data_IF_573118506098
#
_entry.id   IF_573118506098
#
_cell.length_a   1.000
_cell.length_b   1.000
_cell.length_c   1.000
_cell.angle_alpha   90.00
_cell.angle_beta   90.00
_cell.angle_gamma   90.00
#
_symmetry.space_group_name_H-M   'P 1'
#
loop_
_entity.id
_entity.type
_entity.pdbx_description
1 polymer ?
#
# COMPACT_ATOMS: atom_id res chain seq x y z
N UNK A 1 38.83 -42.10 3.07
CA UNK A 1 39.37 -40.74 3.82
C UNK A 1 38.58 -39.39 3.41
N UNK A 2 38.49 -39.01 2.16
CA UNK A 2 37.80 -37.68 1.67
C UNK A 2 36.25 -38.03 1.90
N UNK A 3 35.70 -39.16 2.05
CA UNK A 3 34.34 -38.98 2.50
C UNK A 3 33.83 -39.00 3.20
N UNK A 4 34.40 -39.22 4.71
CA UNK A 4 34.16 -39.51 6.24
C UNK A 4 34.35 -38.02 6.35
N UNK A 5 35.62 -37.29 5.74
CA UNK A 5 35.60 -36.13 6.11
C UNK A 5 34.79 -35.00 5.32
N UNK A 6 33.80 -34.94 4.36
CA UNK A 6 33.25 -34.44 3.46
C UNK A 6 31.67 -34.68 4.38
N UNK A 7 30.94 -35.44 4.81
CA UNK A 7 30.17 -35.79 5.51
C UNK A 7 30.17 -35.45 6.74
N UNK A 8 31.13 -35.37 7.78
CA UNK A 8 31.55 -34.33 9.07
C UNK A 8 31.51 -33.03 8.95
N UNK A 9 31.68 -32.24 7.40
CA UNK A 9 31.62 -31.00 7.75
C UNK A 9 30.30 -30.28 7.48
N UNK A 10 29.40 -31.63 6.83
CA UNK A 10 27.93 -30.84 6.43
C UNK A 10 26.78 -31.53 7.37
N UNK A 11 27.23 -32.39 8.47
CA UNK A 11 26.71 -32.81 9.55
C UNK A 11 26.00 -31.58 10.60
N UNK A 12 26.96 -30.95 10.82
CA UNK A 12 26.44 -29.31 11.63
C UNK A 12 25.43 -28.71 10.92
N UNK A 13 26.16 -28.00 9.48
CA UNK A 13 25.27 -27.33 9.08
C UNK A 13 23.87 -27.88 8.30
N UNK A 14 23.56 -29.23 8.51
CA UNK A 14 22.22 -29.89 8.29
C UNK A 14 21.49 -29.78 9.52
N UNK A 15 22.10 -30.24 10.56
CA UNK A 15 21.41 -30.12 12.08
C UNK A 15 21.17 -28.78 12.22
N UNK A 16 21.97 -27.80 12.37
CA UNK A 16 21.56 -26.26 11.91
C UNK A 16 20.23 -26.05 10.99
N UNK A 17 20.41 -26.23 9.69
CA UNK A 17 19.80 -26.38 8.71
C UNK A 17 18.03 -26.79 9.36
N UNK A 18 18.15 -28.09 10.18
CA UNK A 18 16.83 -28.51 10.24
C UNK A 18 16.03 -28.03 11.59
N UNK A 19 17.13 -27.46 12.47
CA UNK A 19 16.84 -26.70 13.91
C UNK A 19 15.95 -25.60 13.45
N UNK A 20 16.64 -24.94 12.52
CA UNK A 20 16.30 -23.40 12.14
C UNK A 20 14.71 -23.86 11.28
N UNK A 21 14.56 -24.84 10.17
CA UNK A 21 13.41 -25.33 9.49
C UNK A 21 12.25 -25.86 10.71
N UNK A 22 12.65 -26.38 11.88
CA UNK A 22 12.03 -26.80 12.84
C UNK A 22 11.10 -25.75 13.81
N UNK A 23 11.93 -24.21 13.57
CA UNK A 23 11.53 -23.70 14.67
C UNK A 23 10.87 -22.17 14.04
N UNK A 24 10.79 -21.96 12.78
CA UNK A 24 10.44 -21.29 11.73
C UNK A 24 8.63 -21.45 12.29
N UNK A 25 8.27 -19.94 12.34
CA UNK A 25 6.87 -19.73 12.41
C UNK A 25 6.38 -19.29 11.08
N UNK A 26 5.44 -20.03 10.38
CA UNK A 26 4.89 -19.69 9.61
C UNK A 26 4.35 -17.86 9.44
N UNK A 27 4.65 -17.24 8.09
CA UNK A 27 4.46 -16.00 8.60
C UNK A 27 2.78 -15.83 8.54
N UNK A 28 2.23 -16.25 7.74
CA UNK A 28 0.79 -16.72 7.75
C UNK A 28 0.03 -17.53 8.77
N UNK A 29 -0.20 -17.39 10.24
CA UNK A 29 -0.58 -17.99 10.62
C UNK A 29 -2.04 -18.43 10.53
N UNK A 30 -3.03 -19.12 11.18
CA UNK A 30 -4.54 -19.19 11.14
C UNK A 30 -5.16 -18.33 11.26
N UNK A 31 -5.03 -17.40 11.72
CA UNK A 31 -5.79 -16.28 12.06
C UNK A 31 -5.68 -15.05 11.16
N UNK A 32 -4.17 -15.00 10.27
CA UNK A 32 -4.29 -14.09 9.33
C UNK A 32 -4.87 -15.13 7.81
N UNK A 33 -4.80 -16.45 7.96
CA UNK A 33 -5.58 -17.01 6.77
C UNK A 33 -7.05 -17.06 6.83
N UNK A 34 -6.99 -16.89 8.50
CA UNK A 34 -8.75 -17.36 8.01
C UNK A 34 -9.24 -16.04 7.93
N UNK A 35 -8.90 -14.13 8.69
CA UNK A 35 -9.00 -13.38 7.91
C UNK A 35 -9.14 -13.15 6.79
N UNK A 36 -7.99 -13.01 5.85
CA UNK A 36 -7.77 -13.49 4.02
C UNK A 36 -9.75 -13.92 3.26
N UNK A 37 -9.47 -15.35 3.98
CA UNK A 37 -10.70 -16.06 3.23
C UNK A 37 -11.80 -15.22 3.62
N UNK A 38 -11.71 -14.46 4.94
CA UNK A 38 -13.22 -13.84 5.21
C UNK A 38 -13.75 -12.65 4.02
N UNK A 39 -12.46 -12.29 4.06
CA UNK A 39 -11.97 -10.81 2.68
C UNK A 39 -12.86 -11.86 1.57
N UNK A 40 -11.92 -12.38 1.26
CA UNK A 40 -12.25 -13.16 0.07
C UNK A 40 -13.96 -13.69 -0.30
N UNK A 41 -14.34 -13.97 1.03
CA UNK A 41 -15.80 -13.96 0.54
C UNK A 41 -16.82 -12.90 0.58
N UNK A 42 -16.24 -12.24 1.70
CA UNK A 42 -17.64 -11.10 1.89
C UNK A 42 -17.42 -9.69 1.00
N UNK A 43 -15.96 -9.69 0.80
CA UNK A 43 -15.78 -8.32 -0.20
C UNK A 43 -16.00 -8.90 -1.75
N UNK A 44 -16.23 -7.26 -2.41
CA UNK A 44 -16.77 -7.47 -4.06
C UNK A 44 -15.46 -7.64 -4.89
N UNK A 45 -15.12 -8.70 -5.86
CA UNK A 45 -13.75 -9.18 -6.61
C UNK A 45 -13.02 -7.55 -6.81
N UNK A 46 -13.57 -6.19 -6.92
CA UNK A 46 -12.51 -5.61 -6.61
C UNK A 46 -12.18 -4.39 -5.86
N UNK A 47 -12.69 -5.56 -4.36
CA UNK A 47 -11.95 -4.35 -3.44
C UNK A 47 -10.43 -4.61 -3.08
N UNK A 48 -9.98 -3.41 -2.91
CA UNK A 48 -8.24 -3.39 -2.74
C UNK A 48 -8.30 -3.13 -1.00
N UNK A 49 -6.87 -4.22 -1.27
CA UNK A 49 -6.37 -4.23 0.19
C UNK A 49 -5.20 -3.51 -0.21
N UNK A 50 -5.25 -2.41 1.18
CA UNK A 50 -4.22 -1.66 1.59
C UNK A 50 -3.48 -2.15 2.97
N UNK A 51 -1.85 -1.89 2.38
CA UNK A 51 -1.38 -2.39 4.02
C UNK A 51 0.37 -2.04 3.57
N UNK A 52 1.11 -2.78 4.62
CA UNK A 52 2.81 -2.24 4.07
C UNK A 52 3.08 -3.67 3.24
N UNK A 53 4.10 -3.51 2.08
CA UNK A 53 4.16 -3.79 1.35
C UNK A 53 4.22 -6.13 1.92
N UNK A 54 4.99 -6.06 2.64
CA UNK A 54 5.46 -7.61 3.07
C UNK A 54 4.32 -8.54 3.03
N UNK A 55 3.10 -8.20 3.21
CA UNK A 55 2.40 -8.99 2.88
C UNK A 55 1.36 -9.43 1.51
N UNK A 56 2.09 -8.16 0.95
CA UNK A 56 0.62 -8.09 -0.63
C UNK A 56 0.91 -9.29 -1.25
N UNK A 57 1.65 -10.15 -1.66
CA UNK A 57 1.69 -11.40 -2.38
C UNK A 57 0.48 -12.34 -1.44
N UNK A 58 0.82 -12.77 -0.03
CA UNK A 58 -0.49 -13.27 0.39
C UNK A 58 -1.72 -12.91 0.28
N UNK A 59 -1.86 -11.36 0.52
CA UNK A 59 -3.41 -10.42 -0.02
C UNK A 59 -3.56 -11.42 -1.35
N UNK A 60 -3.00 -11.04 -2.05
CA UNK A 60 -3.49 -11.64 -3.77
C UNK A 60 -3.31 -13.20 -3.60
N UNK A 61 -2.88 -13.89 -3.03
CA UNK A 61 -2.87 -15.57 -3.38
C UNK A 61 -4.01 -15.91 -2.70
N UNK A 62 -4.62 -15.31 -1.23
CA UNK A 62 -5.34 -16.22 -0.59
C UNK A 62 -6.66 -15.49 -0.22
N UNK A 63 -6.84 -14.01 -0.16
CA UNK A 63 -7.90 -13.30 -0.29
C UNK A 63 -8.20 -13.26 -1.73
N UNK A 64 -7.35 -13.29 -2.94
CA UNK A 64 -7.43 -12.77 -4.38
C UNK A 64 -8.58 -11.49 -4.61
N UNK A 65 -7.54 -10.54 -3.99
CA UNK A 65 -8.28 -9.40 -4.24
C UNK A 65 -6.68 -8.11 -4.66
N UNK A 66 -6.63 -7.14 -5.51
CA UNK A 66 -6.05 -6.56 -5.73
C UNK A 66 -5.15 -5.61 -4.16
N UNK A 67 -4.26 -5.41 -4.55
CA UNK A 67 -3.35 -4.77 -3.32
C UNK A 67 -2.54 -3.16 -3.96
N UNK A 68 -2.84 -2.39 -3.10
CA UNK A 68 -1.98 -0.90 -3.37
C UNK A 68 -0.59 -1.17 -4.26
N UNK A 69 0.25 -1.87 -3.10
CA UNK A 69 1.58 -2.29 -3.98
C UNK A 69 2.03 -3.99 -3.03
N UNK A 70 2.76 -4.54 -3.02
CA UNK A 70 3.74 -6.03 -2.83
C UNK A 70 5.52 -5.67 -2.93
N UNK A 71 5.73 -6.72 -2.91
CA UNK A 71 7.26 -6.63 -2.38
C UNK A 71 7.91 -6.68 -4.13
N UNK A 72 7.06 -7.03 -5.22
CA UNK A 72 7.42 -6.44 -6.64
C UNK A 72 7.59 -4.93 -6.42
N UNK A 73 6.82 -3.97 -6.31
CA UNK A 73 6.57 -2.14 -6.27
C UNK A 73 6.73 -1.91 -5.11
N UNK A 74 7.73 -2.47 -4.03
CA UNK A 74 8.09 -1.55 -2.87
C UNK A 74 8.76 -0.60 -3.23
N UNK A 75 9.34 -0.31 -4.08
CA UNK A 75 10.06 1.00 -4.77
C UNK A 75 9.37 1.88 -5.39
N UNK A 76 7.91 1.64 -6.09
CA UNK A 76 7.01 2.55 -6.41
C UNK A 76 6.21 3.46 -5.36
N UNK A 77 6.23 4.42 -6.14
CA UNK A 77 5.34 5.67 -5.60
C UNK A 77 4.24 5.41 -4.37
N UNK A 78 3.48 4.48 -4.39
CA UNK A 78 2.63 4.04 -3.54
C UNK A 78 3.31 3.73 -1.94
N UNK A 79 4.42 3.21 -1.98
CA UNK A 79 5.21 2.86 -1.17
C UNK A 79 5.06 4.56 0.03
N UNK A 80 5.70 5.61 -0.83
CA UNK A 80 5.45 6.69 0.01
C UNK A 80 4.18 7.12 0.59
N UNK A 81 3.65 6.82 -0.25
CA UNK A 81 1.80 7.28 0.40
C UNK A 81 1.49 6.47 1.63
N UNK A 82 2.01 5.27 1.62
CA UNK A 82 1.21 3.72 2.29
C UNK A 82 2.34 4.45 4.08
N UNK A 83 3.78 4.76 3.49
CA UNK A 83 4.09 5.08 4.92
C UNK A 83 4.06 6.41 5.01
N UNK A 84 3.93 7.16 4.75
CA UNK A 84 2.80 8.63 5.44
C UNK A 84 1.82 8.08 5.78
N UNK A 85 1.10 7.35 5.55
CA UNK A 85 -0.45 6.81 6.31
C UNK A 85 -0.22 6.22 7.56
N UNK A 86 0.69 5.75 7.39
CA UNK A 86 1.17 5.02 8.84
C UNK A 86 1.82 5.51 9.67
N UNK A 87 2.42 6.92 9.39
CA UNK A 87 3.29 7.86 10.12
C UNK A 87 2.04 9.14 10.83
N UNK A 88 0.98 9.37 10.42
CA UNK A 88 -0.09 10.24 10.12
C UNK A 88 -0.58 10.09 11.14
N UNK A 89 -0.63 11.24 12.13
CA UNK A 89 -1.63 11.02 13.52
C UNK A 89 -3.05 12.04 13.06
N UNK A 90 -3.28 12.40 12.28
CA UNK A 90 -4.13 13.28 11.68
C UNK A 90 -4.90 12.16 11.14
N UNK A 91 -6.25 11.53 11.28
CA UNK A 91 -7.30 10.67 10.78
C UNK A 91 -7.80 11.37 9.09
N UNK A 92 -8.13 12.72 9.27
CA UNK A 92 -8.75 12.89 7.93
C UNK A 92 -7.41 13.14 6.51
N UNK A 93 -6.38 13.05 7.27
CA UNK A 93 -5.21 13.04 6.53
C UNK A 93 -5.33 11.78 5.58
N UNK A 94 -5.18 10.40 6.93
CA UNK A 94 -4.97 8.90 6.38
C UNK A 94 -5.96 8.53 5.71
N UNK A 95 -7.51 8.42 5.76
CA UNK A 95 -8.41 8.73 5.09
C UNK A 95 -8.70 9.54 3.51
N UNK A 96 -7.69 10.65 3.88
CA UNK A 96 -7.70 11.32 2.51
C UNK A 96 -6.33 10.81 1.20
N UNK A 97 -5.56 10.00 2.01
CA UNK A 97 -4.50 9.13 1.32
C UNK A 97 -5.15 8.00 0.78
N UNK A 98 -5.67 6.97 1.88
CA UNK A 98 -6.13 5.71 1.43
C UNK A 98 -7.19 6.08 0.02
N UNK A 99 -8.34 7.35 0.17
CA UNK A 99 -8.76 7.51 -1.28
C UNK A 99 -8.23 7.87 -2.20
N UNK A 100 -7.48 8.12 -2.26
CA UNK A 100 -6.06 8.98 -3.35
C UNK A 100 -6.05 7.23 -4.29
N UNK A 101 -5.21 6.84 -3.08
CA UNK A 101 -4.81 5.38 -3.70
C UNK A 101 -6.08 4.81 -4.31
N UNK A 102 -6.94 4.42 -3.38
CA UNK A 102 -7.66 3.28 -4.37
C UNK A 102 -8.95 3.92 -5.50
N UNK A 103 -8.58 5.43 -5.80
CA UNK A 103 -8.96 5.98 -7.04
C UNK A 103 -8.08 6.07 -8.09
N UNK A 104 -6.82 6.34 -7.68
CA UNK A 104 -5.90 6.02 -8.57
C UNK A 104 -4.87 5.95 -8.69
N UNK A 105 -4.27 5.39 -7.10
CA UNK A 105 -2.89 5.72 -7.15
C UNK A 105 -1.94 6.65 -7.40
N UNK A 106 -1.00 6.57 -7.70
CA UNK A 106 -0.34 8.28 -8.18
C UNK A 106 -0.78 8.80 -8.65
N UNK A 107 -1.81 8.66 -9.60
CA UNK A 107 -2.16 9.41 -10.62
C UNK A 107 -2.14 11.07 -10.00
N UNK A 108 -2.78 11.01 -9.11
CA UNK A 108 -3.26 12.72 -8.75
C UNK A 108 -1.90 13.34 -8.35
N UNK A 109 -0.49 12.76 -8.23
CA UNK A 109 0.44 13.06 -8.00
C UNK A 109 1.08 13.74 -9.75
N UNK A 110 1.33 12.45 -10.23
CA UNK A 110 1.78 11.96 -11.81
C UNK A 110 0.98 13.56 -12.63
N UNK A 111 -0.68 13.70 -12.27
CA UNK A 111 -1.36 15.09 -13.03
C UNK A 111 -0.41 16.19 -12.64
N UNK A 112 -0.44 16.93 -11.35
CA UNK A 112 0.27 17.68 -11.26
C UNK A 112 1.24 17.91 -11.45
N UNK A 113 2.22 16.84 -11.54
CA UNK A 113 4.08 17.23 -11.82
C UNK A 113 4.06 17.41 -13.27
N UNK A 114 3.16 16.77 -14.09
CA UNK A 114 2.86 16.87 -15.93
C UNK A 114 2.56 18.60 -15.80
N UNK A 115 1.55 19.25 -14.40
CA UNK A 115 1.30 20.49 -14.42
C UNK A 115 2.63 21.30 -14.27
N UNK A 116 3.02 21.22 -13.14
CA UNK A 116 4.14 21.95 -12.52
C UNK A 116 5.66 21.77 -12.90
N UNK A 117 6.18 20.81 -13.30
CA UNK A 117 7.29 20.31 -13.28
C UNK A 117 7.98 20.31 -11.68
N UNK A 118 7.41 20.37 -11.10
CA UNK A 118 8.04 20.04 -9.89
C UNK A 118 7.64 19.66 -8.62
N UNK A 119 8.04 18.47 -7.87
CA UNK A 119 7.98 17.50 -6.81
C UNK A 119 7.59 18.02 -5.60
N UNK A 120 8.04 18.74 -4.70
CA UNK A 120 7.74 19.59 -4.12
C UNK A 120 6.58 20.61 -4.05
N UNK A 121 6.04 21.11 -5.08
CA UNK A 121 4.81 22.02 -5.33
C UNK A 121 3.73 20.72 -5.07
N UNK A 122 3.76 19.71 -6.13
CA UNK A 122 2.85 18.82 -6.31
C UNK A 122 2.43 18.31 -4.91
N UNK A 123 3.74 18.17 -4.73
CA UNK A 123 3.55 16.92 -2.90
C UNK A 123 2.38 18.06 -1.84
N UNK A 124 3.00 19.74 -1.96
CA UNK A 124 2.84 20.25 -1.31
C UNK A 124 0.83 20.33 -1.38
N UNK A 125 0.34 20.13 -2.87
CA UNK A 125 -0.97 20.69 -3.04
C UNK A 125 -1.39 19.60 -2.87
N UNK A 126 -1.04 18.02 -2.72
CA UNK A 126 -1.69 17.24 -2.51
C UNK A 126 -1.77 17.09 -1.14
N UNK A 127 -0.72 17.68 -0.05
CA UNK A 127 -0.96 17.46 1.61
C UNK A 127 -1.77 18.39 2.12
N UNK A 128 -2.24 19.52 1.07
CA UNK A 128 -3.28 21.02 1.48
C UNK A 128 -4.51 20.31 1.34
N UNK A 129 -4.63 18.83 0.18
CA UNK A 129 -6.42 19.10 -0.23
C UNK A 129 -6.74 17.53 0.58
N UNK A 130 -5.73 16.77 0.72
CA UNK A 130 -6.52 15.06 1.11
C UNK A 130 -6.95 15.09 2.42
N UNK A 131 -6.69 16.03 3.06
CA UNK A 131 -7.65 16.22 4.09
C UNK A 131 -8.99 16.68 4.52
N UNK A 132 -9.29 17.49 3.17
CA UNK A 132 -10.21 17.93 3.40
C UNK A 132 -11.54 17.20 2.43
N UNK A 133 -12.64 17.60 2.27
CA UNK A 133 -13.87 17.31 1.45
C UNK A 133 -13.98 17.85 0.03
N UNK A 134 -14.46 17.75 -0.80
CA UNK A 134 -14.15 17.65 -2.24
C UNK A 134 -14.42 19.07 -2.27
N UNK A 135 -15.78 19.66 -1.88
CA UNK A 135 -15.81 21.14 -2.22
C UNK A 135 -14.61 22.16 -1.36
N UNK A 136 -14.09 21.78 -0.19
CA UNK A 136 -13.35 22.53 -0.01
C UNK A 136 -11.62 22.41 -0.46
N UNK A 137 -11.82 21.50 -1.04
CA UNK A 137 -10.34 20.91 -2.05
C UNK A 137 -10.41 21.40 -3.20
N UNK A 138 -11.98 21.79 -3.78
CA UNK A 138 -11.89 22.50 -5.07
C UNK A 138 -11.30 23.96 -4.98
N UNK A 139 -12.38 24.80 -3.61
CA UNK A 139 -11.39 25.69 -3.40
C UNK A 139 -10.03 25.82 -3.50
N UNK A 140 -9.35 25.03 -2.51
CA UNK A 140 -7.87 25.18 -2.31
C UNK A 140 -7.20 25.23 -3.26
N UNK A 141 -7.56 23.73 -4.39
CA UNK A 141 -6.93 24.06 -6.03
C UNK A 141 -7.14 25.63 -6.57
N UNK A 142 -8.04 26.20 -6.29
CA UNK A 142 -8.78 28.09 -6.57
C UNK A 142 -7.43 28.63 -6.60
N UNK A 143 -7.13 28.58 -5.72
CA UNK A 143 -6.19 29.60 -4.51
C UNK A 143 -4.44 28.86 -5.53
N UNK A 144 -4.64 27.50 -5.59
CA UNK A 144 -3.23 27.42 -6.73
C UNK A 144 -3.43 27.71 -8.23
N UNK A 145 -4.44 28.58 -8.89
CA UNK A 145 -4.70 28.89 -10.30
C UNK A 145 -4.31 27.80 -10.90
N UNK A 146 -5.45 26.47 -10.83
CA UNK A 146 -5.45 25.80 -11.69
C UNK A 146 -6.75 25.76 -12.53
N UNK A 147 -6.78 25.71 -13.43
CA UNK A 147 -8.44 25.73 -14.39
C UNK A 147 -9.22 24.33 -14.05
N UNK A 148 -10.45 24.77 -14.33
CA UNK A 148 -11.77 24.02 -13.65
C UNK A 148 -11.63 22.76 -14.39
N UNK A 149 -10.52 22.57 -15.57
CA UNK A 149 -10.46 21.19 -16.00
C UNK A 149 -9.45 20.63 -15.56
N UNK A 150 -8.40 21.30 -15.33
CA UNK A 150 -7.30 20.56 -14.40
C UNK A 150 -7.39 20.21 -12.69
N UNK A 151 -8.45 20.99 -12.04
CA UNK A 151 -9.05 20.87 -10.62
C UNK A 151 -9.75 19.65 -11.16
N UNK A 152 -11.24 19.22 -12.06
CA UNK A 152 -11.58 17.88 -12.32
C UNK A 152 -10.87 16.45 -12.19
N UNK A 153 -9.83 17.06 -12.77
CA UNK A 153 -8.65 15.57 -12.91
C UNK A 153 -8.13 15.32 -11.75
N UNK A 154 -7.63 16.45 -11.50
CA UNK A 154 -7.03 16.02 -10.17
C UNK A 154 -7.98 15.60 -9.13
N UNK A 155 -9.47 16.24 -8.82
CA UNK A 155 -10.53 15.57 -8.12
C UNK A 155 -11.01 14.39 -8.25
N UNK A 156 -10.76 14.12 -9.24
CA UNK A 156 -11.14 12.26 -10.28
C UNK A 156 -10.36 11.56 -9.35
N UNK A 157 -9.07 12.14 -8.91
CA UNK A 157 -7.79 10.34 -9.08
C UNK A 157 -7.80 11.00 -6.91
N UNK A 158 -8.52 11.90 -6.56
CA UNK A 158 -8.48 12.70 -5.08
C UNK A 158 -9.47 12.16 -4.34
N UNK A 159 -10.67 12.50 -4.76
CA UNK A 159 -12.01 12.86 -4.44
C UNK A 159 -13.06 12.11 -5.25
N UNK A 160 -12.76 10.97 -5.65
CA UNK A 160 -13.53 10.02 -6.55
C UNK A 160 -14.62 9.29 -5.54
N UNK A 161 -15.93 8.16 -5.77
CA UNK A 161 -16.38 7.59 -5.00
C UNK A 161 -15.21 6.44 -5.53
N UNK A 162 -14.51 5.57 -4.02
CA UNK A 162 -13.54 4.70 -3.94
C UNK A 162 -13.98 3.45 -4.51
N UNK A 163 -13.83 2.53 -4.62
CA UNK A 163 -14.35 0.97 -4.27
C UNK A 163 -14.21 0.56 -2.92
N UNK A 164 -14.69 -0.47 -2.56
CA UNK A 164 -14.54 -1.34 -1.26
C UNK A 164 -13.20 -1.39 -0.81
N UNK A 165 -12.49 -0.79 0.33
CA UNK A 165 -10.79 -1.10 0.83
C UNK A 165 -11.14 -1.64 1.65
N UNK A 166 -9.94 -2.40 2.20
CA UNK A 166 -9.60 -2.80 3.74
C UNK A 166 -8.37 -2.17 3.89
N UNK A 167 -8.02 -1.49 5.05
CA UNK A 167 -6.69 -1.31 5.44
C UNK A 167 -6.64 -2.31 6.97
N UNK A 168 -4.97 -2.77 6.49
CA UNK A 168 -4.00 -3.97 7.38
C UNK A 168 -3.38 -2.97 7.89
N UNK A 169 -3.09 -3.37 9.30
CA UNK A 169 -1.95 -2.35 10.18
C UNK A 169 -1.46 -3.55 10.94
N UNK A 170 -0.50 -4.01 10.70
CA UNK A 170 0.26 -5.42 11.44
C UNK A 170 1.39 -5.15 12.31
N UNK A 171 1.38 -5.49 13.60
CA UNK A 171 2.56 -5.35 14.63
C UNK A 171 3.44 -6.01 14.28
N UNK A 172 4.63 -5.57 13.09
CA UNK A 172 5.51 -5.75 12.86
C UNK A 172 7.00 -5.21 13.23
#
# INVERSE_FOLDING_TARGET
>A
MFLVLFLIFYIKPIKGAIGAAGSDIPLINDAWYSTLIAINQDSNEKAIITSWWDFGHHFKSIADRPVTFDGTTQTYPPAHWVGKLLMTDNEAQAIGILRMLDCGQNNAFDTLFKMNNDTHKSLKILNDILALDKEKARKKLLDYKLTQQQIGNVLSYTHCNPPEAYFIASED
#
